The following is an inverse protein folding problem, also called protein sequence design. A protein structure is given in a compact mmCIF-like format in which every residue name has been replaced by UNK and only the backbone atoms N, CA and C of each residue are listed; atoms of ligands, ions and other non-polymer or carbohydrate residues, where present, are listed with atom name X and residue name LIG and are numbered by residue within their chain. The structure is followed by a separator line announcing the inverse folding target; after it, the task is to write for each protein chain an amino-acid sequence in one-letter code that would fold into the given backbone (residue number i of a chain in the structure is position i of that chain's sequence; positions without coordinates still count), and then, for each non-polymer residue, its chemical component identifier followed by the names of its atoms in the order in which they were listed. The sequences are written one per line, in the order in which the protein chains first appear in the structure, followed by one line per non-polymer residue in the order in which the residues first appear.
data_IF_407144703928
#
_entry.id   IF_407144703928
#
_cell.length_a   1.000
_cell.length_b   1.000
_cell.length_c   1.000
_cell.angle_alpha   90.00
_cell.angle_beta   90.00
_cell.angle_gamma   90.00
#
_symmetry.space_group_name_H-M   'P 1'
#
loop_
_entity.id
_entity.type
_entity.pdbx_description
1 polymer ?
#
# COMPACT_ATOMS: atom_id res chain seq x y z
N UNK A 1 -3.03 53.89 -6.67
CA UNK A 1 -3.36 53.62 -8.29
C UNK A 1 -2.51 52.22 -8.42
N UNK A 2 -2.87 50.80 -8.43
CA UNK A 2 -2.08 49.81 -8.46
C UNK A 2 -0.55 49.06 -7.97
N UNK A 3 -0.62 48.18 -6.66
CA UNK A 3 -0.36 46.73 -7.40
C UNK A 3 -0.63 46.10 -6.31
N UNK A 4 -1.72 45.67 -6.24
CA UNK A 4 -2.41 44.26 -6.02
C UNK A 4 -1.59 43.44 -7.23
N UNK A 5 -0.96 42.61 -6.49
CA UNK A 5 0.66 41.43 -6.53
C UNK A 5 -0.63 40.39 -6.45
N UNK A 6 -1.83 40.05 -8.04
CA UNK A 6 -2.55 38.78 -8.25
C UNK A 6 -2.47 37.54 -7.87
N UNK A 7 -0.81 37.53 -7.92
CA UNK A 7 -0.74 36.34 -7.87
C UNK A 7 -0.56 35.98 -5.77
N UNK A 8 -0.89 34.67 -5.72
CA UNK A 8 -0.63 33.67 -4.17
C UNK A 8 0.80 33.73 -4.16
N UNK A 9 1.54 34.37 -2.84
CA UNK A 9 2.79 33.82 -2.64
C UNK A 9 3.00 32.54 -2.85
N UNK A 10 4.27 32.23 -3.42
CA UNK A 10 5.21 30.86 -3.73
C UNK A 10 4.58 29.67 -2.48
N UNK A 11 3.51 29.22 -3.00
CA UNK A 11 3.27 28.17 -1.68
C UNK A 11 4.11 26.76 -2.73
N UNK A 12 4.52 25.46 -2.01
CA UNK A 12 5.22 24.71 -1.93
C UNK A 12 4.67 23.73 -3.23
N UNK A 13 2.98 23.68 -3.30
CA UNK A 13 2.14 22.88 -4.38
C UNK A 13 2.82 23.71 -5.54
N UNK A 14 3.21 24.71 -6.12
CA UNK A 14 3.84 25.01 -7.15
C UNK A 14 5.42 24.87 -7.51
N UNK A 15 6.31 24.68 -6.54
CA UNK A 15 7.89 23.86 -6.43
C UNK A 15 7.56 22.28 -7.50
N UNK A 16 6.51 21.62 -6.68
CA UNK A 16 6.60 19.77 -6.90
C UNK A 16 5.91 20.04 -8.15
N UNK A 17 5.08 21.12 -8.94
CA UNK A 17 4.54 20.76 -9.91
C UNK A 17 5.64 21.48 -11.26
N UNK A 18 6.22 22.24 -10.60
CA UNK A 18 7.64 22.56 -11.67
C UNK A 18 8.87 21.27 -11.68
N UNK A 19 8.68 20.62 -10.57
CA UNK A 19 9.96 19.74 -10.75
C UNK A 19 8.93 18.79 -11.38
N UNK A 20 7.50 18.22 -11.74
CA UNK A 20 7.01 16.92 -12.32
C UNK A 20 7.03 17.84 -13.88
N UNK A 21 7.05 18.56 -14.10
CA UNK A 21 6.76 18.74 -15.46
C UNK A 21 8.45 19.11 -16.39
N UNK A 22 9.56 19.50 -15.29
CA UNK A 22 10.99 19.45 -15.41
C UNK A 22 11.59 18.03 -15.92
N UNK A 23 10.62 16.87 -15.24
CA UNK A 23 11.29 15.34 -15.77
C UNK A 23 10.98 14.88 -16.42
N UNK A 24 9.94 15.48 -17.53
CA UNK A 24 9.69 14.84 -19.05
C UNK A 24 10.66 15.17 -20.04
N UNK A 25 11.29 15.77 -20.11
CA UNK A 25 12.40 16.36 -20.77
C UNK A 25 13.97 15.30 -21.17
N UNK A 26 14.38 14.19 -20.45
CA UNK A 26 14.92 13.68 -20.36
C UNK A 26 15.03 12.11 -20.71
N UNK A 27 14.25 11.94 -21.99
CA UNK A 27 14.19 10.71 -21.98
C UNK A 27 14.64 10.67 -23.74
N UNK A 28 16.62 10.68 -23.61
CA UNK A 28 17.04 10.56 -24.58
C UNK A 28 18.83 10.44 -24.19
N UNK A 29 19.12 8.75 -24.31
CA UNK A 29 20.58 8.26 -24.35
C UNK A 29 20.96 7.94 -22.71
N UNK A 30 21.52 6.92 -22.59
CA UNK A 30 22.79 6.63 -21.81
C UNK A 30 23.13 4.88 -21.31
N UNK A 31 23.44 4.15 -22.12
CA UNK A 31 24.32 2.90 -21.36
C UNK A 31 25.25 3.48 -20.67
N UNK A 32 25.27 2.39 -19.97
CA UNK A 32 26.59 2.26 -18.87
C UNK A 32 27.04 3.87 -18.20
N UNK A 33 26.23 3.39 -16.53
CA UNK A 33 26.80 4.35 -15.24
C UNK A 33 25.87 4.59 -14.49
N UNK A 34 25.60 3.89 -13.41
CA UNK A 34 24.86 3.95 -12.37
C UNK A 34 25.16 5.15 -11.28
N UNK A 35 25.32 6.19 -11.28
CA UNK A 35 25.24 7.21 -10.43
C UNK A 35 24.45 8.84 -10.73
N UNK A 36 23.90 8.98 -9.47
CA UNK A 36 23.20 10.39 -8.84
C UNK A 36 21.76 10.60 -9.83
N UNK A 37 21.06 10.63 -10.53
CA UNK A 37 20.05 11.32 -10.71
C UNK A 37 18.84 11.58 -9.94
N UNK A 38 18.86 11.91 -8.23
CA UNK A 38 17.85 11.79 -7.15
C UNK A 38 17.98 13.08 -6.56
N UNK A 39 19.45 13.76 -6.45
CA UNK A 39 19.10 14.95 -5.48
C UNK A 39 18.48 16.37 -5.32
N UNK A 40 18.26 16.86 -6.74
CA UNK A 40 18.33 17.73 -7.47
C UNK A 40 16.63 18.20 -7.03
N UNK A 41 15.84 17.10 -7.02
CA UNK A 41 14.39 16.91 -7.00
C UNK A 41 13.88 16.55 -5.96
N UNK A 42 14.00 15.52 -4.87
CA UNK A 42 13.90 15.25 -3.69
C UNK A 42 13.04 16.17 -2.68
N UNK A 43 12.01 15.94 -2.41
CA UNK A 43 11.62 17.18 -1.47
C UNK A 43 12.22 17.03 -0.16
N UNK A 44 12.19 18.29 -0.08
CA UNK A 44 12.77 18.77 1.89
C UNK A 44 12.16 18.13 3.11
N UNK A 45 11.11 17.15 3.16
CA UNK A 45 10.40 16.19 3.84
C UNK A 45 10.72 14.86 4.13
N UNK A 46 10.52 13.99 5.08
CA UNK A 46 10.89 12.83 5.22
C UNK A 46 10.13 12.05 4.18
N UNK A 47 11.17 11.76 2.82
CA UNK A 47 10.25 10.64 2.00
C UNK A 47 10.02 11.88 0.86
N UNK A 48 9.62 10.90 -0.14
CA UNK A 48 9.15 11.65 -1.58
C UNK A 48 10.61 11.30 -2.73
N UNK A 49 10.30 10.71 -3.98
CA UNK A 49 10.94 9.97 -4.98
C UNK A 49 10.65 9.05 -5.79
N UNK A 50 11.24 8.28 -6.21
CA UNK A 50 10.91 7.45 -6.96
C UNK A 50 11.01 5.73 -6.22
N UNK A 51 9.55 5.23 -5.80
CA UNK A 51 9.80 4.37 -4.98
C UNK A 51 9.89 2.83 -5.90
N UNK A 52 10.47 1.63 -5.78
CA UNK A 52 9.91 1.10 -6.16
C UNK A 52 9.22 -0.17 -5.22
N UNK A 53 8.10 -1.07 -5.74
CA UNK A 53 7.15 -1.52 -4.45
C UNK A 53 6.41 -2.62 -5.13
N UNK A 54 5.97 -3.42 -4.29
CA UNK A 54 5.24 -5.01 -4.92
C UNK A 54 4.13 -4.45 -4.57
N UNK A 55 3.12 -5.11 -5.27
CA UNK A 55 1.67 -4.98 -5.04
C UNK A 55 0.46 -5.57 -6.04
N UNK A 56 -0.55 -5.38 -6.01
CA UNK A 56 -1.56 -6.23 -6.62
C UNK A 56 -1.22 -5.49 -8.01
N UNK A 57 -0.91 -6.47 -9.22
CA UNK A 57 -1.33 -5.55 -10.64
C UNK A 57 -2.60 -4.93 -11.05
N UNK A 58 -2.21 -3.68 -12.06
CA UNK A 58 -3.77 -2.84 -12.26
C UNK A 58 -3.84 -3.57 -13.63
N UNK A 59 -5.26 -4.36 -13.83
CA UNK A 59 -5.47 -4.51 -15.25
C UNK A 59 -6.36 -3.41 -16.28
N UNK A 60 -7.59 -2.55 -15.71
CA UNK A 60 -8.17 -1.86 -16.34
C UNK A 60 -8.28 -0.80 -15.31
N UNK A 61 -9.18 0.43 -15.64
CA UNK A 61 -9.30 1.44 -15.20
C UNK A 61 -8.10 2.84 -14.85
N UNK A 62 -8.12 3.91 -14.83
CA UNK A 62 -7.49 5.15 -14.83
C UNK A 62 -6.83 5.43 -13.16
N UNK A 63 -6.58 4.12 -12.66
CA UNK A 63 -5.68 3.79 -11.42
C UNK A 63 -4.39 3.74 -12.53
N UNK A 64 -3.18 4.91 -11.62
CA UNK A 64 -2.29 4.77 -12.57
C UNK A 64 -1.50 3.49 -12.15
N UNK A 65 -1.65 2.92 -10.94
CA UNK A 65 -0.76 1.82 -10.53
C UNK A 65 -1.63 0.54 -9.90
N UNK A 66 -0.89 -0.32 -9.51
CA UNK A 66 -1.38 -1.37 -8.45
C UNK A 66 -1.18 -0.64 -7.14
N UNK A 67 -2.11 -1.64 -6.02
CA UNK A 67 -2.42 -1.44 -4.77
C UNK A 67 -1.15 -2.22 -3.99
N UNK A 68 -0.15 -1.05 -3.45
CA UNK A 68 1.10 -1.53 -2.21
C UNK A 68 0.25 -2.66 -1.66
N UNK A 69 1.61 -3.90 -1.35
CA UNK A 69 1.70 -4.43 -0.35
C UNK A 69 2.01 -4.28 0.94
N UNK A 70 0.97 -4.73 2.10
CA UNK A 70 1.45 -5.28 3.36
C UNK A 70 2.07 -6.15 3.35
N UNK A 71 3.53 -6.61 3.82
CA UNK A 71 4.15 -7.77 3.68
C UNK A 71 3.46 -8.33 5.27
N UNK A 72 2.95 -9.77 5.44
CA UNK A 72 2.47 -10.07 6.47
C UNK A 72 3.75 -11.38 7.53
N UNK A 73 3.71 -11.08 8.72
CA UNK A 73 3.73 -12.20 9.26
C UNK A 73 2.61 -12.99 10.52
N UNK A 74 3.28 -14.12 10.80
CA UNK A 74 1.96 -14.41 11.46
C UNK A 74 2.70 -15.35 13.04
N UNK A 75 2.16 -14.69 14.33
CA UNK A 75 3.11 -14.82 15.45
C UNK A 75 2.70 -16.05 15.94
N UNK A 76 2.68 -16.87 17.10
CA UNK A 76 2.97 -17.70 18.26
C UNK A 76 1.68 -17.99 18.49
N UNK A 77 0.82 -16.83 18.30
CA UNK A 77 -0.77 -17.36 18.74
C UNK A 77 -1.13 -17.12 17.31
N UNK A 78 -0.86 -17.09 16.25
CA UNK A 78 -1.62 -17.27 15.10
C UNK A 78 -2.08 -15.69 14.72
N UNK A 79 -2.31 -14.47 15.22
CA UNK A 79 -2.52 -13.31 15.28
C UNK A 79 -1.41 -13.11 13.74
N UNK A 80 -2.19 -12.10 12.74
CA UNK A 80 -1.95 -11.38 11.65
C UNK A 80 -1.12 -10.43 11.56
N UNK A 81 0.28 -10.01 11.70
CA UNK A 81 0.87 -9.12 12.01
C UNK A 81 1.33 -8.31 10.51
N UNK A 82 1.16 -6.86 9.80
CA UNK A 82 1.57 -6.41 8.75
C UNK A 82 3.20 -6.09 9.34
N UNK A 83 4.54 -6.24 8.73
CA UNK A 83 5.88 -5.95 9.25
C UNK A 83 5.45 -4.64 9.06
N UNK A 84 6.33 -3.94 10.32
CA UNK A 84 6.72 -2.37 10.12
C UNK A 84 8.50 -2.38 10.00
N UNK A 85 9.24 -2.02 9.21
CA UNK A 85 10.75 -1.66 9.54
C UNK A 85 11.15 -0.97 10.82
N UNK A 86 11.99 -0.94 11.44
CA UNK A 86 12.61 -0.23 12.36
C UNK A 86 12.56 1.37 11.84
N UNK A 87 12.59 2.32 12.60
CA UNK A 87 12.61 3.62 12.92
C UNK A 87 14.07 4.49 12.69
N UNK A 88 14.65 4.55 12.08
CA UNK A 88 16.20 5.09 11.46
C UNK A 88 16.24 6.28 11.25
N UNK A 89 16.85 7.33 11.88
CA UNK A 89 17.02 8.76 11.68
C UNK A 89 18.61 8.80 10.92
N UNK A 90 18.46 9.31 9.68
CA UNK A 90 18.99 9.64 8.78
C UNK A 90 19.52 11.09 8.48
N UNK A 91 20.59 11.39 7.99
CA UNK A 91 21.42 12.43 7.81
C UNK A 91 21.26 13.14 6.55
N UNK A 92 20.84 14.03 5.54
CA UNK A 92 20.56 14.00 4.32
C UNK A 92 22.10 15.23 3.68
N UNK A 93 22.56 15.06 2.81
CA UNK A 93 23.33 15.80 2.13
C UNK A 93 23.31 17.18 2.14
N UNK A 94 22.12 17.47 2.45
CA UNK A 94 22.12 19.03 2.85
C UNK A 94 21.71 19.01 4.44
N UNK A 95 22.00 18.48 5.27
CA UNK A 95 22.17 18.33 6.54
C UNK A 95 20.93 18.45 7.46
N UNK A 96 19.93 17.87 6.51
CA UNK A 96 18.79 17.61 7.44
C UNK A 96 18.70 16.21 7.64
N UNK A 97 18.53 16.29 9.46
CA UNK A 97 17.89 14.86 9.74
C UNK A 97 16.26 14.49 9.12
N UNK A 98 16.11 13.36 9.16
CA UNK A 98 14.67 12.61 8.44
C UNK A 98 14.95 11.33 9.42
N UNK A 99 13.77 11.35 9.79
CA UNK A 99 13.31 9.55 10.42
C UNK A 99 12.54 8.58 9.11
N UNK A 100 13.30 7.74 8.85
CA UNK A 100 12.94 7.08 7.76
C UNK A 100 12.65 5.09 8.71
N UNK A 101 12.13 4.78 7.97
CA UNK A 101 11.80 2.99 7.66
C UNK A 101 11.81 2.33 6.67
N UNK A 102 13.36 1.22 6.83
CA UNK A 102 13.31 0.87 5.76
C UNK A 102 13.76 -0.57 6.60
N UNK A 103 14.24 -1.67 5.58
CA UNK A 103 14.73 -2.96 5.93
C UNK A 103 14.92 -3.74 4.28
N UNK A 104 15.61 -4.90 4.46
CA UNK A 104 15.92 -5.84 3.55
C UNK A 104 14.74 -6.58 4.15
N UNK A 105 13.94 -6.79 2.56
CA UNK A 105 13.18 -8.59 2.58
C UNK A 105 12.48 -9.18 1.48
N UNK A 106 12.86 -10.05 1.49
CA UNK A 106 12.34 -10.86 0.16
C UNK A 106 13.54 -10.23 -1.29
N UNK A 107 14.66 -9.92 -0.71
CA UNK A 107 15.76 -9.56 -1.89
C UNK A 107 15.44 -8.04 -2.29
N UNK A 108 14.56 -7.15 -1.74
CA UNK A 108 14.55 -5.86 -2.19
C UNK A 108 14.46 -4.54 -1.63
N UNK A 109 14.31 -3.69 -0.86
CA UNK A 109 13.99 -2.68 0.04
C UNK A 109 12.91 -2.35 0.35
N UNK A 110 12.40 -3.06 1.09
CA UNK A 110 11.40 -2.70 1.57
C UNK A 110 10.96 -1.42 2.87
N UNK A 111 10.08 -0.23 2.58
CA UNK A 111 10.13 1.15 2.72
C UNK A 111 9.01 1.82 3.34
N UNK A 112 8.75 2.33 4.38
CA UNK A 112 7.63 2.93 4.58
C UNK A 112 6.85 3.83 3.55
N UNK A 113 7.58 4.05 2.63
CA UNK A 113 7.59 5.04 1.74
C UNK A 113 6.55 4.39 0.38
N UNK A 114 6.17 3.22 0.28
CA UNK A 114 5.48 2.70 -0.26
C UNK A 114 3.96 2.91 0.01
N UNK A 115 3.25 3.31 1.10
CA UNK A 115 2.15 3.81 1.53
C UNK A 115 2.29 5.39 1.60
N UNK A 116 3.62 6.34 0.87
CA UNK A 116 3.03 7.68 0.57
C UNK A 116 2.54 8.06 -0.61
N UNK A 117 1.06 7.89 -0.48
CA UNK A 117 0.23 8.28 -2.07
C UNK A 117 -1.30 8.36 -1.68
N UNK A 118 -2.20 9.71 -1.92
CA UNK A 118 -3.43 9.38 -1.54
C UNK A 118 -3.93 10.12 -0.51
N UNK A 119 -3.32 10.65 0.53
CA UNK A 119 -3.39 10.75 1.33
C UNK A 119 -3.21 10.03 2.52
N UNK A 120 -2.55 9.01 2.33
CA UNK A 120 -1.97 8.08 2.93
C UNK A 120 -0.84 8.41 3.79
N UNK A 121 0.16 9.36 3.06
CA UNK A 121 1.28 9.82 3.94
C UNK A 121 0.54 10.71 4.68
N UNK A 122 0.09 10.95 5.03
CA UNK A 122 -0.69 11.79 6.02
C UNK A 122 -1.42 11.16 7.38
N UNK A 123 -1.66 9.68 7.54
CA UNK A 123 -2.00 9.35 8.22
C UNK A 123 -1.01 8.52 9.34
N UNK A 124 -1.28 8.80 10.24
CA UNK A 124 -0.54 8.93 11.68
C UNK A 124 -0.12 7.87 12.09
N UNK A 125 -0.83 6.42 11.78
CA UNK A 125 0.49 6.03 11.97
C UNK A 125 1.31 5.29 10.95
N UNK A 126 1.13 5.69 9.74
CA UNK A 126 2.26 5.62 8.38
C UNK A 126 3.11 6.20 8.76
N UNK A 127 3.53 7.17 9.98
CA UNK A 127 5.16 7.70 10.25
C UNK A 127 6.01 6.48 10.85
N UNK A 128 7.38 6.79 10.60
CA UNK A 128 8.06 5.79 10.47
C UNK A 128 7.73 5.07 12.29
N UNK A 129 8.21 6.41 13.26
CA UNK A 129 8.43 6.81 14.49
C UNK A 129 6.71 7.20 15.37
N UNK A 130 6.10 6.68 14.84
CA UNK A 130 4.41 6.85 15.09
C UNK A 130 4.42 6.20 16.54
N UNK A 131 4.11 7.14 17.53
CA UNK A 131 3.79 6.41 18.78
C UNK A 131 2.78 5.58 19.53
N UNK A 132 3.02 4.59 20.07
CA UNK A 132 1.38 3.49 20.62
C UNK A 132 1.33 2.56 19.64
N UNK A 133 1.83 3.11 17.96
CA UNK A 133 1.54 2.02 17.15
C UNK A 133 1.70 0.41 17.23
N UNK A 134 1.07 -0.94 16.70
CA UNK A 134 1.64 -2.01 16.94
C UNK A 134 1.67 -2.29 15.61
N UNK A 135 1.74 -3.36 15.40
CA UNK A 135 1.74 -4.04 13.88
C UNK A 135 0.87 -5.31 13.07
N UNK A 136 -0.34 -5.28 14.55
CA UNK A 136 -1.30 -5.78 14.38
C UNK A 136 -2.72 -5.96 13.07
N UNK A 137 -3.16 -7.01 12.18
CA UNK A 137 -3.58 -6.37 11.73
C UNK A 137 -5.29 -6.65 12.58
N UNK A 138 -6.38 -6.03 12.20
CA UNK A 138 -7.53 -5.75 12.71
C UNK A 138 -8.68 -5.07 11.82
N UNK A 139 -9.98 -5.95 13.08
CA UNK A 139 -11.01 -5.83 12.06
C UNK A 139 -11.61 -4.19 12.20
N UNK A 140 -12.51 -3.83 11.18
CA UNK A 140 -13.14 -2.68 10.90
C UNK A 140 -14.56 -3.13 10.81
N UNK A 141 -15.69 -2.03 10.65
CA UNK A 141 -16.99 -2.41 10.33
C UNK A 141 -16.53 -3.23 8.87
N UNK A 142 -16.55 -4.03 9.07
CA UNK A 142 -16.33 -5.17 8.01
C UNK A 142 -17.21 -5.07 6.47
N UNK A 143 -16.94 -5.34 5.55
CA UNK A 143 -17.13 -4.80 4.86
C UNK A 143 -17.84 -6.59 3.25
N UNK A 144 -18.44 -7.05 4.71
CA UNK A 144 -18.28 -8.97 3.75
C UNK A 144 -19.35 -9.75 5.30
N UNK A 145 -20.24 -10.08 5.35
CA UNK A 145 -21.35 -10.59 5.88
C UNK A 145 -20.59 -11.74 7.07
N UNK A 146 -19.59 -12.25 6.63
CA UNK A 146 -18.60 -13.49 7.90
C UNK A 146 -18.14 -12.72 8.93
N UNK A 147 -17.73 -10.86 8.78
CA UNK A 147 -17.05 -10.47 9.77
C UNK A 147 -18.16 -10.21 10.57
N UNK A 148 -19.51 -10.17 10.59
CA UNK A 148 -20.09 -9.57 11.68
C UNK A 148 -20.28 -10.98 12.76
N UNK A 149 -19.54 -12.01 12.63
CA UNK A 149 -19.05 -12.68 14.01
C UNK A 149 -17.47 -12.02 14.37
N UNK A 150 -17.17 -11.60 13.56
CA UNK A 150 -15.75 -10.59 14.80
C UNK A 150 -16.21 -9.07 15.46
N UNK A 151 -15.05 -8.66 16.02
CA UNK A 151 -15.89 -7.29 16.77
C UNK A 151 -14.34 -6.18 15.98
N UNK A 152 -15.30 -5.45 15.78
CA UNK A 152 -14.33 -4.01 15.36
C UNK A 152 -13.11 -4.02 16.29
N UNK A 153 -11.88 -3.78 15.75
CA UNK A 153 -10.47 -3.77 16.33
C UNK A 153 -9.92 -4.72 16.95
N UNK A 154 -10.85 -5.73 17.20
CA UNK A 154 -10.26 -7.61 17.37
C UNK A 154 -9.51 -8.02 16.20
N UNK A 155 -7.91 -8.38 16.65
CA UNK A 155 -7.41 -8.91 15.95
C UNK A 155 -7.55 -9.86 14.68
N UNK A 156 -6.94 -9.88 13.91
CA UNK A 156 -7.14 -11.18 12.64
C UNK A 156 -6.26 -12.03 13.25
N UNK A 157 -6.88 -13.32 12.96
CA UNK A 157 -6.31 -14.69 13.49
C UNK A 157 -6.46 -15.05 12.27
N UNK A 158 -5.49 -16.46 12.09
CA UNK A 158 -5.54 -17.03 11.19
C UNK A 158 -6.59 -18.55 10.85
N UNK A 159 -7.17 -18.45 12.27
CA UNK A 159 -8.39 -19.37 12.06
C UNK A 159 -9.96 -18.61 11.76
N UNK A 160 -9.68 -17.52 11.49
CA UNK A 160 -10.87 -16.67 11.13
C UNK A 160 -10.96 -17.21 9.38
N UNK A 161 -9.74 -18.04 8.85
CA UNK A 161 -9.47 -17.84 7.19
C UNK A 161 -9.62 -19.60 6.77
N UNK A 162 -9.84 -20.49 8.26
CA UNK A 162 -9.75 -21.65 7.79
C UNK A 162 -10.30 -22.39 6.47
N UNK A 163 -12.11 -22.05 6.27
CA UNK A 163 -12.32 -22.51 5.32
C UNK A 163 -12.68 -21.01 3.77
N UNK A 164 -11.13 -21.26 3.62
CA UNK A 164 -10.50 -19.62 2.48
C UNK A 164 -11.16 -20.50 1.32
N UNK A 165 -10.79 -21.68 0.95
CA UNK A 165 -10.95 -22.56 -0.66
C UNK A 165 -12.07 -23.07 -0.69
N UNK A 166 -13.38 -22.71 0.33
CA UNK A 166 -14.88 -22.93 0.51
C UNK A 166 -15.56 -21.52 0.25
N UNK A 167 -15.20 -20.80 0.76
CA UNK A 167 -15.74 -19.62 0.44
C UNK A 167 -16.26 -18.93 -0.28
N UNK A 168 -17.28 -18.35 -0.26
CA UNK A 168 -18.46 -17.84 -1.50
C UNK A 168 -19.40 -16.70 -0.38
N UNK A 169 -19.88 -15.63 -1.53
CA UNK A 169 -20.46 -14.54 -1.30
C UNK A 169 -21.38 -14.37 -2.21
N UNK A 170 -21.68 -15.28 -3.26
CA UNK A 170 -22.56 -15.38 -4.37
C UNK A 170 -22.09 -14.31 -5.81
N UNK A 171 -20.57 -13.74 -5.57
CA UNK A 171 -20.29 -12.81 -6.45
C UNK A 171 -19.05 -13.16 -7.04
N UNK A 172 -18.82 -13.40 -8.63
CA UNK A 172 -17.47 -14.44 -8.98
C UNK A 172 -17.61 -15.74 -8.96
N UNK A 173 -16.30 -16.33 -8.49
CA UNK A 173 -16.10 -17.94 -8.42
C UNK A 173 -15.91 -17.98 -7.24
N UNK A 174 -16.98 -19.35 -6.09
CA UNK A 174 -16.29 -19.93 -5.02
C UNK A 174 -14.93 -19.73 -5.15
N UNK A 175 -14.76 -20.03 -4.06
CA UNK A 175 -13.15 -21.19 -3.23
C UNK A 175 -11.89 -20.17 -4.12
N UNK A 176 -12.22 -18.87 -4.33
CA UNK A 176 -10.73 -17.84 -5.28
C UNK A 176 -10.06 -17.59 -3.71
N UNK A 177 -10.55 -17.51 -2.51
CA UNK A 177 -10.05 -17.30 -1.24
C UNK A 177 -10.71 -16.10 -0.62
N UNK A 178 -10.56 -16.31 0.98
CA UNK A 178 -11.35 -15.31 2.10
C UNK A 178 -10.72 -14.26 2.24
N UNK A 179 -11.91 -12.67 1.77
CA UNK A 179 -11.38 -11.93 2.40
C UNK A 179 -11.18 -11.15 3.34
N UNK A 180 -11.08 -9.99 3.98
CA UNK A 180 -11.32 -9.42 5.41
C UNK A 180 -10.64 -8.10 5.32
N UNK A 181 -11.75 -7.25 4.99
CA UNK A 181 -11.35 -5.32 5.72
C UNK A 181 -11.01 -5.15 7.06
N UNK A 182 -9.74 -3.84 7.32
CA UNK A 182 -9.76 -3.59 8.43
C UNK A 182 -8.65 -2.64 8.78
N UNK A 183 -7.88 -2.74 9.82
CA UNK A 183 -7.24 -1.17 9.99
C UNK A 183 -5.44 -1.94 10.23
N UNK A 184 -4.89 -1.13 10.14
CA UNK A 184 -3.37 -1.27 10.33
C UNK A 184 -2.71 0.11 10.74
N UNK A 185 -1.98 0.20 12.02
CA UNK A 185 -1.08 0.74 12.47
C UNK A 185 -2.26 2.11 12.83
N UNK A 186 -3.23 2.10 13.45
CA UNK A 186 -4.04 2.74 13.43
C UNK A 186 -4.85 3.17 14.98
N UNK A 187 -3.93 2.88 16.12
CA UNK A 187 -4.04 3.01 17.32
C UNK A 187 -3.65 4.58 18.05
N UNK A 188 -4.82 4.61 18.70
CA UNK A 188 -4.97 6.49 18.81
C UNK A 188 -4.37 7.25 18.51
N UNK A 189 -5.26 6.89 16.60
CA UNK A 189 -5.37 7.99 15.28
C UNK A 189 -6.74 8.26 15.30
N UNK A 190 -7.07 9.56 15.10
CA UNK A 190 -8.58 9.87 14.48
C UNK A 190 -8.93 8.39 13.40
N UNK A 191 -10.50 8.34 13.39
CA UNK A 191 -11.33 7.53 12.71
C UNK A 191 -10.83 8.01 11.04
N UNK A 192 -10.65 9.06 10.70
CA UNK A 192 -10.14 9.68 9.75
C UNK A 192 -8.98 9.53 9.03
N UNK A 193 -7.94 9.16 10.05
CA UNK A 193 -6.49 8.85 9.62
C UNK A 193 -5.94 7.55 9.89
N UNK A 194 -7.30 6.17 9.78
CA UNK A 194 -6.75 4.86 10.27
C UNK A 194 -6.43 4.08 8.84
N UNK A 195 -5.05 3.94 8.71
CA UNK A 195 -5.32 3.35 7.46
C UNK A 195 -6.13 1.67 6.98
N UNK A 196 -6.79 1.85 6.08
CA UNK A 196 -7.63 0.67 5.63
C UNK A 196 -7.14 -0.24 5.20
N UNK A 197 -6.97 -1.60 5.16
CA UNK A 197 -6.31 -2.30 4.58
C UNK A 197 -7.27 -3.64 3.88
N UNK A 198 -7.07 -4.49 3.24
CA UNK A 198 -7.47 -5.71 3.00
C UNK A 198 -6.66 -6.85 2.77
N UNK A 199 -7.03 -7.84 3.58
CA UNK A 199 -6.19 -8.82 3.02
C UNK A 199 -7.03 -10.51 3.18
N UNK A 200 -6.66 -11.14 2.27
CA UNK A 200 -6.59 -12.01 1.68
C UNK A 200 -6.16 -13.37 2.06
N UNK A 201 -6.88 -14.37 2.43
CA UNK A 201 -6.09 -16.48 2.57
C UNK A 201 -7.03 -16.52 1.17
N UNK A 202 -5.57 -17.20 0.43
CA UNK A 202 -6.22 -18.04 -0.95
C UNK A 202 -4.69 -19.15 -1.13
N UNK A 203 -5.04 -20.07 -2.50
CA UNK A 203 -4.42 -21.04 -2.51
C UNK A 203 -4.01 -20.74 -4.27
N UNK A 204 -4.48 -19.55 -4.52
CA UNK A 204 -4.53 -19.36 -6.00
C UNK A 204 -3.28 -18.56 -6.69
N UNK A 205 -2.21 -18.40 -5.80
CA UNK A 205 -1.28 -17.56 -6.22
C UNK A 205 -0.13 -18.29 -6.86
N UNK A 206 0.31 -18.55 -7.96
CA UNK A 206 0.84 -19.42 -8.92
C UNK A 206 2.28 -18.73 -8.46
N UNK A 207 3.14 -19.75 -7.64
CA UNK A 207 4.38 -18.41 -7.09
C UNK A 207 5.08 -19.40 -8.13
N UNK A 208 5.14 -20.13 -8.94
CA UNK A 208 5.76 -21.39 -9.76
C UNK A 208 6.09 -20.50 -10.89
N UNK A 209 5.08 -19.64 -11.42
CA UNK A 209 5.02 -19.05 -12.73
C UNK A 209 5.86 -17.97 -12.66
N UNK A 210 6.21 -17.28 -11.09
CA UNK A 210 6.71 -15.81 -10.83
C UNK A 210 8.21 -15.74 -11.36
N UNK A 211 8.90 -14.74 -12.10
CA UNK A 211 10.25 -14.32 -11.54
C UNK A 211 10.81 -14.25 -10.58
N UNK A 212 11.77 -15.30 -10.63
CA UNK A 212 12.80 -14.67 -9.85
C UNK A 212 12.98 -13.95 -8.19
N UNK A 213 13.03 -12.37 -8.77
CA UNK A 213 12.57 -11.46 -8.01
C UNK A 213 11.07 -11.12 -7.17
N UNK A 214 10.33 -11.52 -8.14
CA UNK A 214 8.82 -11.78 -7.24
C UNK A 214 8.99 -13.12 -6.49
N UNK A 215 9.12 -14.36 -6.86
CA UNK A 215 9.11 -15.56 -5.97
C UNK A 215 9.45 -15.22 -4.55
N UNK A 216 11.02 -14.49 -4.58
CA UNK A 216 11.61 -14.44 -3.36
C UNK A 216 10.73 -13.04 -2.47
N UNK A 217 10.00 -12.10 -3.34
CA UNK A 217 9.66 -11.53 -2.46
C UNK A 217 8.02 -11.79 -1.68
N UNK A 218 7.65 -12.94 -2.56
CA UNK A 218 6.28 -13.48 -1.99
C UNK A 218 6.44 -14.58 -1.08
N UNK A 219 7.86 -15.26 -1.23
CA UNK A 219 8.17 -16.12 -0.21
C UNK A 219 8.12 -15.42 1.35
N UNK A 220 8.77 -14.21 1.28
CA UNK A 220 9.57 -13.14 2.62
C UNK A 220 7.92 -12.84 2.79
N UNK A 221 7.08 -12.24 2.20
CA UNK A 221 5.50 -11.33 2.60
C UNK A 221 4.48 -11.85 2.61
N UNK A 222 4.26 -13.29 2.37
CA UNK A 222 3.19 -13.74 1.61
C UNK A 222 3.06 -14.90 2.47
N UNK A 223 2.70 -14.98 4.16
CA UNK A 223 3.34 -16.42 4.89
C UNK A 223 2.39 -17.61 4.34
N UNK A 224 3.00 -18.78 4.18
CA UNK A 224 1.75 -19.88 3.84
C UNK A 224 1.58 -20.40 4.96
N UNK A 225 0.62 -21.04 5.36
CA UNK A 225 0.59 -21.82 6.53
C UNK A 225 0.48 -23.09 5.97
N UNK A 226 -0.14 -23.94 7.31
CA UNK A 226 -0.05 -25.53 7.44
C UNK A 226 -0.95 -25.92 6.08
N UNK A 227 -1.92 -25.57 5.60
CA UNK A 227 -3.14 -26.20 4.78
C UNK A 227 -3.03 -25.48 3.19
N UNK A 228 -1.68 -25.01 3.37
CA UNK A 228 -1.46 -24.52 1.72
C UNK A 228 -1.65 -23.07 1.77
N UNK A 229 -2.51 -22.35 2.05
CA UNK A 229 -2.90 -21.19 1.63
C UNK A 229 -1.53 -20.13 1.80
N UNK A 230 -1.89 -19.18 1.47
CA UNK A 230 -1.36 -17.51 1.92
C UNK A 230 -2.11 -16.61 1.91
N UNK A 231 -1.08 -15.66 3.08
CA UNK A 231 -2.55 -14.57 3.29
C UNK A 231 -1.76 -13.26 2.37
N UNK A 232 -2.08 -12.70 1.79
CA UNK A 232 -2.17 -11.23 1.18
C UNK A 232 -2.40 -10.31 1.54
N UNK A 233 -1.84 -9.23 1.71
CA UNK A 233 -2.02 -8.09 2.68
C UNK A 233 -1.95 -6.69 1.39
N UNK A 234 -3.08 -5.73 1.53
CA UNK A 234 -2.60 -4.50 0.66
C UNK A 234 -3.37 -3.52 1.68
N UNK A 235 -2.63 -2.07 1.17
CA UNK A 235 -3.32 -0.95 1.88
C UNK A 235 -4.44 -0.61 1.01
N UNK A 236 -5.76 -0.27 1.19
CA UNK A 236 -6.99 -0.72 0.85
C UNK A 236 -7.01 0.95 0.51
N UNK A 237 -6.73 1.77 -0.67
CA UNK A 237 -6.55 2.87 -0.79
C UNK A 237 -6.32 2.96 -2.20
N UNK A 238 -7.41 2.78 -3.42
CA UNK A 238 -7.29 3.32 -4.58
C UNK A 238 -5.96 4.67 -5.05
N UNK A 239 -5.11 3.91 -6.09
CA UNK A 239 -4.07 4.83 -6.19
C UNK A 239 -4.82 5.73 -7.56
N UNK A 240 -5.88 5.98 -7.26
CA UNK A 240 -6.58 6.93 -8.58
C UNK A 240 -6.79 7.96 -7.63
N UNK A 241 -7.79 7.90 -7.07
CA UNK A 241 -9.06 8.93 -5.96
C UNK A 241 -9.22 8.49 -4.86
N UNK A 242 -8.83 7.65 -4.37
CA UNK A 242 -8.02 7.17 -2.58
C UNK A 242 -9.57 6.99 -1.91
N UNK A 243 -10.38 6.02 -3.39
CA UNK A 243 -11.12 5.51 -2.80
C UNK A 243 -11.07 4.06 -1.93
N UNK A 244 -11.69 3.07 -1.02
CA UNK A 244 -11.38 2.13 -0.49
C UNK A 244 -11.90 0.63 -1.72
N UNK A 245 -11.18 -0.02 -2.52
CA UNK A 245 -11.83 -0.50 -3.62
C UNK A 245 -12.50 -1.93 -2.03
N UNK A 246 -12.53 -3.15 -2.96
CA UNK A 246 -12.85 -4.57 -2.53
C UNK A 246 -13.18 -5.68 -2.95
N UNK A 247 -12.61 -6.69 -2.91
CA UNK A 247 -12.67 -7.98 -3.43
C UNK A 247 -13.51 -8.47 -3.28
N UNK A 248 -14.63 -8.65 -4.47
CA UNK A 248 -15.72 -9.70 -4.46
C UNK A 248 -16.64 -8.69 -3.36
N UNK A 249 -16.88 -7.67 -3.34
CA UNK A 249 -18.03 -6.54 -2.71
C UNK A 249 -19.28 -6.22 -3.35
N UNK A 250 -19.02 -6.28 -5.01
CA UNK A 250 -19.82 -5.61 -5.68
C UNK A 250 -20.22 -6.68 -6.68
N UNK A 251 -21.49 -6.54 -6.77
CA UNK A 251 -21.96 -7.86 -7.84
C UNK A 251 -22.01 -7.44 -9.50
N UNK A 252 -22.03 -5.94 -9.68
CA UNK A 252 -22.03 -5.10 -11.02
C UNK A 252 -20.27 -5.16 -11.39
N UNK A 253 -19.41 -5.69 -10.42
CA UNK A 253 -17.75 -5.72 -11.15
C UNK A 253 -17.83 -6.69 -12.40
N UNK A 254 -18.98 -7.70 -12.16
CA UNK A 254 -18.36 -8.80 -13.23
C UNK A 254 -18.74 -8.09 -15.00
N UNK A 255 -19.54 -6.83 -15.05
CA UNK A 255 -20.16 -5.74 -15.82
C UNK A 255 -18.06 -5.12 -16.59
N UNK A 256 -17.35 -5.18 -15.59
CA UNK A 256 -16.62 -4.58 -15.72
C UNK A 256 -14.97 -5.88 -15.79
N UNK A 257 -15.76 -7.43 -16.01
CA UNK A 257 -14.44 -8.15 -15.84
C UNK A 257 -13.60 -8.44 -14.70
N UNK A 258 -14.58 -7.91 -13.34
CA UNK A 258 -13.73 -7.84 -12.51
C UNK A 258 -14.24 -8.85 -11.14
N UNK A 259 -15.51 -9.93 -11.06
CA UNK A 259 -15.88 -10.45 -10.25
C UNK A 259 -15.47 -11.46 -9.36
N UNK A 260 -13.65 -11.61 -9.78
CA UNK A 260 -12.88 -12.36 -8.81
C UNK A 260 -11.97 -11.46 -8.06
N UNK A 261 -11.62 -9.91 -8.98
CA UNK A 261 -10.96 -8.99 -8.66
C UNK A 261 -11.02 -8.01 -7.07
N UNK A 262 -10.02 -7.09 -7.47
CA UNK A 262 -10.21 -6.15 -6.18
C UNK A 262 -10.56 -4.99 -7.18
N UNK A 263 -12.13 -4.20 -6.84
CA UNK A 263 -12.72 -3.54 -7.74
C UNK A 263 -12.96 -2.34 -7.11
N UNK A 264 -12.64 -0.74 -7.66
CA UNK A 264 -13.08 0.07 -7.43
C UNK A 264 -13.92 0.96 -8.44
N UNK A 265 -15.07 0.91 -7.61
CA UNK A 265 -16.39 1.38 -8.72
C UNK A 265 -16.59 2.70 -8.71
N UNK A 266 -16.01 3.98 -7.99
CA UNK A 266 -15.90 5.37 -8.11
C UNK A 266 -15.46 5.54 -9.42
N UNK A 267 -14.87 4.91 -10.21
CA UNK A 267 -14.01 5.14 -11.43
C UNK A 267 -13.64 3.98 -12.29
N UNK A 268 -13.48 2.49 -11.95
CA UNK A 268 -13.97 1.66 -12.68
C UNK A 268 -12.85 0.91 -12.84
N UNK A 269 -11.38 1.05 -11.19
CA UNK A 269 -10.44 0.28 -11.56
C UNK A 269 -10.16 -0.89 -11.12
N UNK A 270 -9.49 -1.62 -11.60
CA UNK A 270 -9.71 -3.52 -11.39
C UNK A 270 -8.15 -3.61 -10.69
N UNK A 271 -7.61 -4.29 -9.76
CA UNK A 271 -6.95 -4.66 -9.51
C UNK A 271 -6.80 -6.60 -9.66
N UNK A 272 -5.86 -7.43 -9.78
CA UNK A 272 -5.61 -8.66 -9.82
C UNK A 272 -4.88 -8.73 -8.43
N UNK A 273 -5.49 -9.07 -7.36
CA UNK A 273 -4.81 -9.63 -6.17
C UNK A 273 -3.49 -10.90 -6.42
N UNK A 274 -3.97 -11.51 -6.76
CA UNK A 274 -3.27 -12.64 -7.26
C UNK A 274 -2.43 -12.85 -7.85
N UNK A 275 -2.00 -11.74 -8.77
CA UNK A 275 -0.62 -11.43 -9.94
C UNK A 275 0.14 -10.00 -8.89
N UNK A 276 1.20 -10.59 -8.86
CA UNK A 276 2.01 -9.82 -7.31
C UNK A 276 3.18 -9.46 -8.36
N UNK A 277 3.26 -7.88 -9.04
CA UNK A 277 4.12 -7.65 -10.00
C UNK A 277 4.81 -6.16 -9.32
N UNK A 278 6.23 -5.42 -9.33
CA UNK A 278 6.84 -4.60 -8.78
C UNK A 278 6.40 -3.46 -9.68
N UNK A 279 6.54 -2.82 -9.07
CA UNK A 279 6.05 -0.71 -9.74
C UNK A 279 6.54 0.13 -8.99
N UNK A 280 6.66 1.12 -9.71
CA UNK A 280 7.48 2.39 -9.20
C UNK A 280 6.30 3.43 -9.42
N UNK A 281 6.69 4.92 -8.57
CA UNK A 281 5.98 5.62 -8.05
C UNK A 281 6.74 6.82 -7.76
N UNK A 282 5.97 8.09 -7.76
CA UNK A 282 6.84 9.17 -7.15
C UNK A 282 6.07 8.92 -5.74
N UNK A 283 6.48 9.20 -4.65
CA UNK A 283 6.28 8.82 -3.22
C UNK A 283 5.57 10.45 -3.00
N UNK A 284 4.83 10.88 -2.25
CA UNK A 284 4.17 11.86 -1.67
C UNK A 284 5.16 12.69 -0.63
N UNK A 285 5.66 13.40 -0.52
CA UNK A 285 6.22 14.50 0.72
C UNK A 285 5.44 13.85 1.83
N UNK A 286 5.42 13.49 3.48
CA UNK A 286 5.42 13.37 4.26
C UNK A 286 5.04 15.30 4.49
N UNK A 287 3.89 15.74 5.11
CA UNK A 287 4.35 16.63 6.10
C UNK A 287 5.37 17.04 6.65
N UNK A 288 5.93 18.06 6.88
CA UNK A 288 6.90 18.11 7.97
C UNK A 288 6.18 18.81 9.37
N UNK A 289 6.50 18.03 10.33
CA UNK A 289 5.80 17.89 11.27
C UNK A 289 5.36 19.67 11.31
N UNK A 290 4.47 19.83 11.62
CA UNK A 290 4.51 21.34 12.67
C UNK A 290 4.95 20.99 14.33
N UNK A 291 5.89 21.17 14.01
CA UNK A 291 7.14 21.25 15.35
C UNK A 291 6.43 22.78 15.97
N UNK A 292 4.62 23.10 16.35
CA UNK A 292 4.58 23.87 17.15
C UNK A 292 4.45 24.25 18.42
#
# INVERSE_FOLDING_TARGET
MANDDKYPVESDRRRFVKGVVGGSALAGVLTTGAVAVSSATAPTSGGGGFVNYFGAERTAGPAPRGLPQIPIEIDDDGQLLGIWPEPETQVRDDGTEVVEASTELGGVEYTTEWYQYCGVQTFGGIKPDADGEDQVLRYDAGSYDWMSDVENGDPMLTEHFEDYDEWTNDIGEPGQGKPATGTWRSQNVPPEQTVPILVIKTDQLNVEEMNDSTREWVEASCPQDEDGGRYLGYVNKCTHFCCAPGYRTLDDAAAFGAANEIYCNCHNSVYKPFNITEQQFVALPRPAGDDE
#
